data_IF_479909219751
#
_entry.id   IF_479909219751
#
_cell.length_a   1.000
_cell.length_b   1.000
_cell.length_c   1.000
_cell.angle_alpha   90.00
_cell.angle_beta   90.00
_cell.angle_gamma   90.00
#
_symmetry.space_group_name_H-M   'P 1'
#
loop_
_entity.id
_entity.type
_entity.pdbx_description
1 polymer ?
#
# COMPACT_ATOMS: atom_id res chain seq x y z
N UNK A 1 -8.33 -46.06 -27.80
CA UNK A 1 -9.07 -44.98 -26.71
C UNK A 1 -9.28 -43.87 -27.31
N UNK A 2 -10.23 -43.47 -27.14
CA UNK A 2 -10.90 -42.62 -28.22
C UNK A 2 -10.57 -41.13 -27.44
N UNK A 3 -11.12 -40.08 -28.17
CA UNK A 3 -11.17 -38.71 -27.45
C UNK A 3 -11.82 -37.94 -26.29
N UNK A 4 -13.21 -38.93 -26.49
CA UNK A 4 -13.95 -39.31 -25.20
C UNK A 4 -13.32 -39.61 -24.21
N UNK A 5 -12.57 -40.83 -24.19
CA UNK A 5 -12.14 -41.27 -22.49
C UNK A 5 -11.54 -40.29 -21.80
N UNK A 6 -10.63 -39.41 -22.73
CA UNK A 6 -9.65 -38.78 -22.30
C UNK A 6 -10.41 -36.91 -21.47
N UNK A 7 -11.57 -36.39 -22.49
CA UNK A 7 -12.56 -35.65 -21.99
C UNK A 7 -13.29 -36.39 -20.67
N UNK A 8 -13.88 -37.17 -20.48
CA UNK A 8 -14.42 -38.00 -19.32
C UNK A 8 -12.98 -38.00 -17.89
N UNK A 9 -11.83 -38.57 -18.28
CA UNK A 9 -10.85 -38.11 -17.59
C UNK A 9 -10.74 -36.89 -16.79
N UNK A 10 -10.81 -36.20 -18.35
CA UNK A 10 -10.02 -34.52 -17.48
C UNK A 10 -11.79 -34.27 -16.75
N UNK A 11 -12.96 -34.27 -16.94
CA UNK A 11 -14.30 -33.67 -16.06
C UNK A 11 -14.01 -34.52 -14.92
N UNK A 12 -13.83 -36.04 -14.53
CA UNK A 12 -14.13 -36.43 -13.44
C UNK A 12 -13.12 -35.75 -12.36
N UNK A 13 -11.63 -35.33 -12.72
CA UNK A 13 -10.91 -34.80 -12.30
C UNK A 13 -11.21 -33.51 -11.72
N UNK A 14 -11.89 -32.66 -12.64
CA UNK A 14 -12.49 -31.52 -12.25
C UNK A 14 -13.63 -31.43 -11.08
N UNK A 15 -14.82 -32.76 -10.98
CA UNK A 15 -15.11 -32.85 -10.38
C UNK A 15 -14.84 -32.99 -8.90
N UNK A 16 -13.88 -33.98 -9.38
CA UNK A 16 -12.96 -34.56 -7.65
C UNK A 16 -12.51 -33.07 -7.13
N UNK A 17 -11.50 -32.53 -8.17
CA UNK A 17 -10.97 -30.96 -7.33
C UNK A 17 -12.30 -29.94 -6.83
N UNK A 18 -13.59 -29.89 -7.30
CA UNK A 18 -14.49 -29.03 -6.91
C UNK A 18 -14.76 -29.36 -5.60
N UNK A 19 -14.73 -30.79 -5.18
CA UNK A 19 -15.25 -31.70 -4.36
C UNK A 19 -14.43 -31.12 -2.94
N UNK A 20 -13.29 -31.91 -3.20
CA UNK A 20 -11.87 -31.38 -2.56
C UNK A 20 -11.96 -29.66 -1.89
N UNK A 21 -12.19 -28.72 -3.03
CA UNK A 21 -12.22 -27.71 -2.53
C UNK A 21 -13.54 -27.56 -1.76
N UNK A 22 -14.35 -27.31 -1.87
CA UNK A 22 -15.49 -27.74 -0.93
C UNK A 22 -15.59 -28.06 0.09
N UNK A 23 -15.23 -29.46 0.72
CA UNK A 23 -14.64 -29.75 1.25
C UNK A 23 -13.43 -29.09 2.54
N UNK A 24 -12.08 -28.49 1.66
CA UNK A 24 -11.44 -27.56 2.24
C UNK A 24 -12.26 -26.03 2.90
N UNK A 25 -13.42 -25.32 1.87
CA UNK A 25 -13.77 -24.43 2.92
C UNK A 25 -15.14 -24.86 3.24
N UNK A 26 -15.88 -26.14 4.09
CA UNK A 26 -16.60 -26.32 5.00
C UNK A 26 -15.61 -26.99 6.20
N UNK A 27 -14.32 -27.37 6.08
CA UNK A 27 -13.22 -27.19 7.04
C UNK A 27 -13.05 -26.32 7.63
N UNK A 28 -12.76 -24.95 7.02
CA UNK A 28 -12.01 -23.54 7.22
C UNK A 28 -13.00 -23.06 8.39
N UNK A 29 -14.47 -23.49 7.38
CA UNK A 29 -15.73 -22.73 8.15
C UNK A 29 -16.10 -23.09 9.38
N UNK A 30 -15.65 -24.69 9.15
CA UNK A 30 -15.54 -25.27 11.14
C UNK A 30 -14.80 -24.80 11.86
N UNK A 31 -13.61 -24.56 11.45
CA UNK A 31 -12.37 -24.09 12.18
C UNK A 31 -12.44 -22.60 12.43
N UNK A 32 -13.02 -21.73 11.62
CA UNK A 32 -13.64 -20.60 12.29
C UNK A 32 -14.55 -20.25 13.45
N UNK A 33 -15.58 -20.90 13.10
CA UNK A 33 -16.69 -21.22 14.26
C UNK A 33 -16.18 -21.71 15.76
N UNK A 34 -15.36 -22.69 15.56
CA UNK A 34 -14.38 -23.10 17.04
C UNK A 34 -13.28 -22.15 17.15
N UNK A 35 -12.96 -21.70 17.00
CA UNK A 35 -11.55 -20.05 17.09
C UNK A 35 -12.64 -19.35 17.43
N UNK A 36 -13.80 -18.82 17.26
CA UNK A 36 -14.74 -17.95 17.42
C UNK A 36 -15.69 -18.15 18.87
N UNK A 37 -15.68 -19.77 19.18
CA UNK A 37 -16.35 -20.51 20.66
C UNK A 37 -15.45 -19.69 22.04
N UNK A 38 -13.85 -20.51 21.15
CA UNK A 38 -13.33 -20.54 22.00
C UNK A 38 -12.68 -18.91 22.73
N UNK A 39 -12.84 -17.84 21.78
CA UNK A 39 -12.67 -16.48 21.97
C UNK A 39 -13.62 -16.02 22.42
N UNK A 40 -14.87 -16.03 22.03
CA UNK A 40 -16.14 -15.91 23.01
C UNK A 40 -15.95 -16.19 24.54
N UNK A 41 -15.40 -17.70 24.72
CA UNK A 41 -15.36 -18.30 26.16
C UNK A 41 -13.83 -17.67 26.94
N UNK A 42 -13.01 -17.25 26.43
CA UNK A 42 -12.02 -16.66 26.67
C UNK A 42 -12.20 -14.98 27.33
N UNK A 43 -13.06 -14.20 26.76
CA UNK A 43 -13.30 -13.07 26.30
C UNK A 43 -14.45 -12.93 27.80
N UNK A 44 -14.73 -13.97 27.91
CA UNK A 44 -16.38 -14.45 29.20
C UNK A 44 -15.38 -14.44 30.57
N UNK A 45 -14.02 -15.23 30.08
CA UNK A 45 -13.40 -15.46 31.20
C UNK A 45 -12.21 -14.52 31.65
N UNK A 46 -11.93 -13.80 30.85
CA UNK A 46 -11.48 -12.29 31.27
C UNK A 46 -12.08 -11.10 31.89
N UNK A 47 -13.43 -11.14 31.13
CA UNK A 47 -14.60 -10.46 31.95
C UNK A 47 -14.68 -10.74 32.93
N UNK A 48 -14.59 -11.82 33.60
CA UNK A 48 -15.28 -12.86 35.27
C UNK A 48 -13.79 -11.83 36.26
N UNK A 49 -12.98 -12.28 35.37
CA UNK A 49 -11.61 -12.00 35.93
C UNK A 49 -11.26 -10.52 36.41
N UNK A 50 -11.72 -9.49 35.41
CA UNK A 50 -11.77 -8.54 35.65
C UNK A 50 -12.55 -7.96 36.86
N UNK A 51 -13.84 -8.76 36.69
CA UNK A 51 -15.41 -8.14 37.68
C UNK A 51 -14.84 -8.56 39.24
N UNK A 52 -13.99 -9.93 39.21
CA UNK A 52 -13.26 -10.27 40.38
C UNK A 52 -12.08 -9.14 40.84
N UNK A 53 -11.67 -9.17 40.10
CA UNK A 53 -10.11 -8.07 40.07
C UNK A 53 -10.69 -6.48 41.18
N UNK A 54 -11.71 -6.02 40.94
CA UNK A 54 -12.60 -4.84 41.32
C UNK A 54 -12.05 -3.47 40.78
N UNK A 55 -11.67 -3.95 39.49
CA UNK A 55 -11.73 -2.73 38.47
C UNK A 55 -13.24 -2.36 38.14
N UNK A 56 -13.64 -0.99 38.31
CA UNK A 56 -14.98 -0.31 38.34
C UNK A 56 -15.25 -0.36 37.34
N UNK A 57 -16.60 -0.65 36.21
CA UNK A 57 -16.79 -0.20 34.87
C UNK A 57 -17.27 1.04 35.06
N UNK A 58 -16.88 2.16 34.34
CA UNK A 58 -17.55 3.48 34.07
C UNK A 58 -18.67 3.14 33.08
N UNK A 59 -19.80 3.44 33.30
CA UNK A 59 -21.37 2.92 32.63
C UNK A 59 -20.56 3.86 31.41
N UNK A 60 -21.10 2.78 30.05
CA UNK A 60 -21.57 3.96 29.07
C UNK A 60 -23.14 4.52 29.03
N UNK A 61 -23.09 5.80 29.15
CA UNK A 61 -24.53 6.27 28.91
C UNK A 61 -24.96 6.56 27.79
N UNK A 62 -26.27 6.17 28.30
CA UNK A 62 -27.44 6.40 26.45
C UNK A 62 -27.43 4.70 25.76
N UNK A 63 -27.92 4.36 25.90
CA UNK A 63 -29.35 3.30 25.19
C UNK A 63 -30.37 4.11 24.92
N UNK A 64 -31.59 3.87 24.16
CA UNK A 64 -31.59 2.44 23.36
C UNK A 64 -31.88 3.53 21.61
N UNK A 65 -32.44 3.07 21.16
CA UNK A 65 -33.49 2.28 20.81
C UNK A 65 -33.28 1.05 19.52
N UNK A 66 -33.94 -0.18 19.57
CA UNK A 66 -34.06 -1.37 18.81
C UNK A 66 -35.80 -1.02 18.25
N UNK A 67 -36.46 -0.99 17.45
CA UNK A 67 -37.73 -1.08 17.25
C UNK A 67 -38.00 -2.36 15.79
N UNK A 68 -37.80 -3.68 16.48
CA UNK A 68 -38.93 -4.42 15.59
C UNK A 68 -40.38 -4.40 15.86
N UNK A 69 -40.28 -4.75 14.22
CA UNK A 69 -41.91 -5.23 14.15
C UNK A 69 -41.62 -6.23 12.30
N UNK A 70 -43.07 -6.91 12.44
CA UNK A 70 -42.33 -8.79 11.56
C UNK A 70 -42.79 -8.74 10.31
N UNK A 71 -42.45 -10.24 9.82
CA UNK A 71 -42.90 -11.28 9.12
C UNK A 71 -43.85 -10.56 8.27
N UNK A 72 -43.95 -10.78 7.36
CA UNK A 72 -44.82 -11.42 5.96
C UNK A 72 -44.29 -11.61 4.69
N UNK A 73 -44.90 -12.49 3.91
CA UNK A 73 -43.82 -14.12 3.07
C UNK A 73 -45.07 -14.19 2.30
N UNK A 74 -44.42 -14.54 0.57
CA UNK A 74 -45.09 -15.58 0.19
C UNK A 74 -44.23 -15.15 -1.38
N UNK A 75 -43.88 -16.56 -2.29
CA UNK A 75 -43.68 -17.27 -3.51
C UNK A 75 -43.25 -16.07 -3.97
N UNK A 76 -42.08 -16.58 -5.00
CA UNK A 76 -41.88 -17.43 -6.05
C UNK A 76 -42.82 -17.33 -7.30
N UNK A 77 -42.14 -17.24 -8.13
CA UNK A 77 -42.08 -17.17 -10.10
C UNK A 77 -40.20 -16.77 -10.21
N UNK A 78 -39.80 -17.16 -11.38
CA UNK A 78 -39.56 -18.70 -12.40
C UNK A 78 -39.45 -18.07 -13.58
N UNK A 79 -38.71 -18.42 -14.45
CA UNK A 79 -38.11 -17.82 -15.84
C UNK A 79 -37.11 -16.50 -15.97
N UNK A 80 -36.34 -16.69 -16.73
CA UNK A 80 -35.44 -17.00 -17.89
C UNK A 80 -34.84 -16.39 -18.88
N UNK A 81 -33.66 -17.63 -19.57
CA UNK A 81 -32.93 -17.24 -20.09
C UNK A 81 -31.88 -16.65 -20.43
N UNK A 82 -30.73 -16.69 -20.64
CA UNK A 82 -29.74 -17.86 -22.04
C UNK A 82 -28.48 -17.28 -22.36
N UNK A 83 -28.01 -18.02 -22.86
CA UNK A 83 -26.42 -17.75 -23.47
C UNK A 83 -25.26 -17.15 -22.75
N UNK A 84 -23.94 -17.50 -23.01
CA UNK A 84 -23.09 -17.84 -24.03
C UNK A 84 -21.89 -17.31 -24.88
N UNK A 85 -20.71 -17.71 -24.73
CA UNK A 85 -19.97 -18.65 -25.10
C UNK A 85 -19.01 -18.44 -25.11
N UNK A 86 -17.93 -19.63 -24.86
CA UNK A 86 -16.43 -19.91 -25.92
C UNK A 86 -15.14 -19.51 -25.25
N UNK A 87 -14.08 -19.89 -24.83
CA UNK A 87 -12.83 -20.67 -25.17
C UNK A 87 -11.73 -19.57 -26.03
N UNK A 88 -10.60 -19.55 -25.93
CA UNK A 88 -9.53 -19.44 -25.85
C UNK A 88 -8.23 -19.79 -27.46
N UNK A 89 -7.37 -19.78 -27.35
CA UNK A 89 -6.08 -19.04 -27.28
C UNK A 89 -5.37 -18.09 -28.20
N UNK A 90 -4.18 -18.61 -28.70
CA UNK A 90 -3.06 -18.62 -28.27
C UNK A 90 -1.60 -17.73 -28.87
N UNK A 91 -0.54 -17.86 -28.48
CA UNK A 91 1.18 -17.82 -29.26
C UNK A 91 1.35 -16.43 -28.45
N UNK A 92 2.63 -15.77 -27.92
CA UNK A 92 4.18 -15.70 -28.68
C UNK A 92 4.15 -14.52 -29.37
N UNK A 93 5.36 -14.17 -29.21
CA UNK A 93 6.30 -14.46 -29.73
C UNK A 93 7.57 -13.08 -29.09
N UNK A 94 8.83 -13.96 -28.56
CA UNK A 94 10.29 -13.28 -28.30
C UNK A 94 10.61 -11.90 -27.90
N UNK A 95 10.92 -11.10 -26.92
CA UNK A 95 13.33 -11.23 -26.78
C UNK A 95 13.50 -10.02 -27.19
N UNK A 96 13.53 -9.21 -25.99
CA UNK A 96 14.93 -8.73 -25.62
C UNK A 96 16.04 -8.52 -26.71
N UNK A 97 16.62 -7.54 -27.14
CA UNK A 97 17.09 -6.67 -26.64
C UNK A 97 17.41 -4.70 -26.32
N UNK A 98 17.56 -4.10 -25.58
CA UNK A 98 18.75 -3.65 -24.68
C UNK A 98 19.58 -2.62 -25.43
N UNK A 99 20.39 -1.28 -25.01
CA UNK A 99 20.77 0.12 -25.04
C UNK A 99 20.43 0.65 -26.33
N UNK A 100 21.15 2.24 -26.37
CA UNK A 100 22.19 2.85 -24.89
C UNK A 100 22.19 4.64 -25.13
N UNK A 101 23.30 5.40 -24.37
CA UNK A 101 23.16 6.94 -24.05
C UNK A 101 23.42 7.36 -25.99
N UNK A 102 23.19 8.26 -25.70
CA UNK A 102 24.60 9.48 -25.56
C UNK A 102 23.50 11.11 -25.35
N UNK A 103 24.19 12.14 -24.22
CA UNK A 103 25.10 12.75 -24.09
C UNK A 103 24.95 13.89 -25.14
N UNK A 104 25.70 15.22 -24.96
CA UNK A 104 25.90 16.63 -23.76
C UNK A 104 25.88 17.52 -24.58
N UNK A 105 25.99 18.89 -24.05
CA UNK A 105 25.77 19.68 -24.12
C UNK A 105 26.25 21.20 -25.31
N UNK A 106 25.92 22.45 -24.89
CA UNK A 106 26.41 23.61 -25.15
C UNK A 106 25.43 24.73 -25.33
N UNK A 107 25.85 26.25 -24.77
CA UNK A 107 26.12 27.02 -24.00
C UNK A 107 25.58 28.13 -23.71
N UNK A 108 26.18 29.18 -22.56
CA UNK A 108 26.20 30.81 -22.43
C UNK A 108 24.71 31.36 -22.40
N UNK A 109 24.95 31.90 -21.37
CA UNK A 109 23.99 33.46 -21.28
C UNK A 109 25.06 34.35 -22.52
N UNK A 110 23.90 35.63 -22.38
CA UNK A 110 23.69 36.64 -21.21
C UNK A 110 22.78 37.29 -20.14
N UNK A 111 22.75 38.47 -19.99
CA UNK A 111 21.91 39.07 -18.97
C UNK A 111 21.60 40.59 -19.57
N UNK A 112 20.98 41.80 -19.09
CA UNK A 112 19.93 41.88 -18.93
C UNK A 112 19.35 43.31 -19.74
N UNK A 113 18.15 43.56 -19.57
CA UNK A 113 18.00 45.07 -19.65
C UNK A 113 16.76 45.99 -19.09
N UNK A 114 16.57 46.89 -19.41
CA UNK A 114 16.11 47.78 -18.06
C UNK A 114 14.58 48.57 -18.29
N UNK A 115 13.97 48.89 -17.89
CA UNK A 115 12.63 49.77 -17.27
C UNK A 115 12.02 49.86 -16.24
N UNK A 116 11.76 50.87 -15.37
CA UNK A 116 10.73 51.54 -14.84
C UNK A 116 10.10 52.56 -14.98
N UNK A 117 8.82 53.20 -13.90
CA UNK A 117 8.17 52.37 -12.81
C UNK A 117 6.57 53.30 -13.31
N UNK A 118 6.00 53.92 -12.87
CA UNK A 118 5.60 53.63 -11.55
C UNK A 118 3.62 53.71 -11.29
N UNK A 119 3.04 53.51 -9.71
CA UNK A 119 2.02 53.78 -9.70
C UNK A 119 2.07 53.60 -7.97
N UNK A 120 1.60 55.00 -7.26
CA UNK A 120 1.85 54.93 -5.96
C UNK A 120 0.53 54.89 -5.11
N UNK A 121 0.64 54.57 -3.93
CA UNK A 121 0.05 55.03 -2.63
C UNK A 121 -1.35 54.35 -2.34
N UNK A 122 -1.94 53.11 -1.61
CA UNK A 122 -2.40 54.03 -0.44
C UNK A 122 -1.87 52.89 0.72
N UNK A 123 -1.09 53.35 1.98
CA UNK A 123 -1.06 52.95 3.04
C UNK A 123 -2.05 53.34 4.10
N UNK A 124 -2.44 52.28 4.65
CA UNK A 124 -2.86 51.76 6.00
C UNK A 124 -3.55 51.21 6.41
N UNK A 125 -3.45 49.91 7.42
CA UNK A 125 -3.28 50.29 8.95
C UNK A 125 -2.06 49.32 9.24
N UNK A 126 -1.88 49.62 10.93
CA UNK A 126 -1.05 48.54 11.47
C UNK A 126 -1.46 47.61 12.35
N UNK A 127 -1.17 46.51 12.33
CA UNK A 127 -0.67 45.75 13.64
C UNK A 127 0.51 45.66 13.30
N UNK A 128 1.31 44.90 14.74
CA UNK A 128 3.07 44.82 14.84
C UNK A 128 3.00 43.40 15.10
N UNK A 129 3.85 42.88 14.18
CA UNK A 129 4.65 41.46 14.26
C UNK A 129 5.77 41.11 14.31
N UNK A 130 6.11 40.15 15.43
CA UNK A 130 7.41 40.04 15.54
C UNK A 130 8.17 38.88 14.78
N UNK A 131 9.57 39.33 14.89
CA UNK A 131 10.43 39.00 13.83
C UNK A 131 10.33 37.65 12.85
N UNK A 132 10.36 38.44 11.38
CA UNK A 132 10.89 37.43 10.48
C UNK A 132 12.03 36.60 10.23
N UNK A 133 11.34 34.95 10.78
CA UNK A 133 12.05 34.01 10.49
C UNK A 133 12.63 33.93 9.09
N UNK A 134 13.55 33.49 8.72
CA UNK A 134 13.65 32.78 7.41
C UNK A 134 12.78 31.89 7.03
N UNK A 135 12.73 32.35 5.19
CA UNK A 135 11.48 31.33 5.14
C UNK A 135 11.95 29.91 4.73
N UNK A 136 11.08 28.98 5.15
CA UNK A 136 11.39 27.81 5.38
C UNK A 136 10.81 27.29 3.69
N UNK A 137 11.68 27.65 2.65
CA UNK A 137 11.95 26.73 1.52
C UNK A 137 10.92 25.85 1.54
N UNK A 138 9.73 25.56 1.22
CA UNK A 138 8.84 24.06 0.60
C UNK A 138 9.11 22.94 0.02
N UNK A 139 10.31 22.27 0.79
CA UNK A 139 11.19 21.39 0.46
C UNK A 139 10.47 20.14 0.22
N UNK A 140 10.03 19.91 -0.63
CA UNK A 140 9.32 18.27 -1.28
C UNK A 140 9.79 17.07 -0.48
N UNK A 141 8.86 16.40 0.44
CA UNK A 141 9.27 15.56 1.02
C UNK A 141 10.37 14.36 0.48
N UNK A 142 10.22 14.21 -0.72
CA UNK A 142 11.40 13.29 -1.67
C UNK A 142 13.00 14.46 -2.00
N UNK A 143 12.56 15.32 -1.75
CA UNK A 143 13.88 16.52 -2.21
C UNK A 143 14.09 16.69 -0.43
N UNK A 144 13.87 16.21 0.48
CA UNK A 144 14.57 15.87 2.01
C UNK A 144 15.07 15.14 1.79
N UNK A 145 14.41 13.60 1.38
CA UNK A 145 15.14 12.72 1.77
C UNK A 145 16.22 12.27 0.51
N UNK A 146 16.06 13.16 -0.58
CA UNK A 146 17.34 13.14 -1.14
C UNK A 146 18.80 14.01 -1.26
N UNK A 147 18.20 14.83 0.31
CA UNK A 147 19.50 15.67 0.63
C UNK A 147 19.96 14.53 1.62
N UNK A 148 19.33 13.56 2.97
CA UNK A 148 19.45 12.42 3.31
C UNK A 148 20.05 11.18 2.54
N UNK A 149 20.26 11.65 1.71
CA UNK A 149 21.44 10.39 1.26
C UNK A 149 22.73 10.78 0.62
N UNK A 150 22.86 12.37 0.66
CA UNK A 150 24.17 13.36 0.90
C UNK A 150 24.35 13.27 2.01
N UNK A 151 23.83 13.56 3.01
CA UNK A 151 23.76 14.36 4.59
C UNK A 151 24.89 13.33 5.63
N UNK A 152 23.62 11.80 5.07
CA UNK A 152 23.90 10.49 5.88
C UNK A 152 23.82 9.38 5.33
N UNK A 153 25.26 8.93 4.67
CA UNK A 153 25.63 8.14 4.01
C UNK A 153 26.54 6.59 4.65
N UNK A 154 26.22 6.76 5.92
CA UNK A 154 26.17 5.47 6.34
C UNK A 154 24.82 4.68 6.76
N UNK A 155 23.12 5.61 6.67
CA UNK A 155 22.61 4.93 7.04
C UNK A 155 21.14 5.07 5.99
N UNK A 156 21.27 6.41 4.90
CA UNK A 156 20.02 5.94 3.84
C UNK A 156 20.77 5.78 2.69
N UNK A 157 20.49 4.55 2.40
CA UNK A 157 20.95 3.71 1.16
C UNK A 157 20.27 3.99 -0.30
N UNK A 158 20.24 4.38 -1.59
CA UNK A 158 19.36 4.13 -2.58
C UNK A 158 19.22 2.90 -3.21
N UNK A 159 20.28 2.18 -3.02
CA UNK A 159 20.73 0.44 -3.53
C UNK A 159 20.06 0.04 -2.70
N UNK A 160 21.23 -0.08 -1.30
CA UNK A 160 20.85 -1.30 -0.48
C UNK A 160 20.56 -0.54 1.31
N UNK A 161 18.87 -0.32 1.02
CA UNK A 161 18.10 0.11 2.46
C UNK A 161 18.50 -1.10 3.35
N UNK A 162 19.07 -0.59 4.92
CA UNK A 162 19.03 -1.53 5.97
C UNK A 162 18.17 -1.20 6.65
N UNK A 163 17.85 -2.04 8.10
CA UNK A 163 16.57 -1.57 8.76
C UNK A 163 17.12 -0.19 9.77
N UNK A 164 16.36 0.67 10.02
CA UNK A 164 16.43 2.22 10.53
C UNK A 164 16.47 1.56 11.98
N UNK A 165 16.81 2.40 13.39
CA UNK A 165 16.07 2.38 14.38
C UNK A 165 15.11 2.79 14.78
N UNK A 166 14.18 2.15 15.81
CA UNK A 166 13.35 2.66 16.15
C UNK A 166 13.32 4.49 16.76
N UNK A 167 12.77 5.38 17.22
CA UNK A 167 12.62 6.69 16.96
C UNK A 167 13.68 7.58 16.41
N UNK A 168 14.45 6.78 14.72
CA UNK A 168 15.19 7.59 14.05
C UNK A 168 14.64 9.39 13.96
N UNK A 169 13.31 9.63 13.92
CA UNK A 169 12.68 10.85 13.78
C UNK A 169 12.87 11.39 14.83
N UNK A 170 13.09 11.40 15.69
CA UNK A 170 13.39 12.30 17.03
C UNK A 170 14.76 12.53 17.05
N UNK A 171 15.64 11.64 16.24
CA UNK A 171 17.07 11.72 16.11
C UNK A 171 17.21 12.69 14.89
N UNK A 172 16.41 12.68 13.99
CA UNK A 172 16.50 13.66 12.44
C UNK A 172 15.82 15.13 13.26
N UNK A 173 14.71 15.52 13.45
CA UNK A 173 14.19 16.73 14.43
C UNK A 173 15.46 17.28 15.51
N UNK A 174 16.41 16.77 15.98
CA UNK A 174 17.18 17.17 16.71
C UNK A 174 18.49 18.15 16.23
N UNK A 175 18.51 17.69 14.62
CA UNK A 175 19.83 17.94 13.54
C UNK A 175 19.57 18.75 12.68
N UNK A 176 18.19 18.58 12.28
CA UNK A 176 18.04 19.44 11.00
C UNK A 176 16.44 19.87 11.18
N UNK A 177 16.73 21.43 10.71
CA UNK A 177 15.62 22.51 11.05
C UNK A 177 14.31 22.24 10.43
N UNK A 178 13.91 21.11 10.32
CA UNK A 178 12.94 20.81 9.66
C UNK A 178 11.39 20.45 10.18
N UNK A 179 9.77 20.72 10.35
CA UNK A 179 8.54 20.63 11.19
C UNK A 179 8.76 18.61 11.11
N UNK A 180 9.13 17.82 12.53
CA UNK A 180 8.30 16.32 12.39
C UNK A 180 7.32 15.69 11.22
N UNK A 181 6.62 16.46 11.05
CA UNK A 181 5.39 15.95 9.69
C UNK A 181 5.94 15.77 9.07
N UNK A 182 6.68 16.85 8.20
CA UNK A 182 7.61 16.89 7.26
C UNK A 182 9.00 15.48 7.16
N UNK A 183 9.62 15.27 7.98
CA UNK A 183 10.17 14.05 8.67
C UNK A 183 9.99 12.87 8.38
N UNK A 184 8.67 12.87 9.24
CA UNK A 184 7.50 11.81 8.99
C UNK A 184 7.47 10.94 7.72
N UNK A 185 6.89 12.23 7.04
CA UNK A 185 6.27 12.36 5.91
C UNK A 185 7.51 11.69 4.75
N UNK A 186 8.77 12.19 4.67
CA UNK A 186 9.92 12.34 3.86
C UNK A 186 10.52 10.37 4.33
N UNK A 187 10.74 9.95 5.80
CA UNK A 187 10.76 8.71 6.50
C UNK A 187 9.87 7.79 5.96
N UNK A 188 8.76 7.81 5.78
CA UNK A 188 7.04 7.03 4.97
C UNK A 188 7.31 6.92 3.77
N UNK A 189 8.06 7.78 3.19
CA UNK A 189 8.72 7.55 1.37
C UNK A 189 9.63 6.76 1.37
N UNK A 190 10.64 6.32 2.35
CA UNK A 190 12.02 5.23 2.56
C UNK A 190 11.29 3.87 3.16
N UNK A 191 10.85 3.52 4.07
CA UNK A 191 10.73 2.83 4.93
C UNK A 191 9.40 1.79 3.84
N UNK A 192 8.92 2.33 3.51
CA UNK A 192 7.38 1.75 2.14
C UNK A 192 7.78 1.16 1.17
N UNK A 193 9.48 1.34 0.96
CA UNK A 193 9.88 0.83 -0.60
C UNK A 193 9.72 -0.37 -0.28
N UNK A 194 9.88 -1.42 -1.36
CA UNK A 194 9.49 -2.98 -1.36
C UNK A 194 11.13 -2.95 -0.87
N UNK A 195 12.07 -2.56 -1.61
CA UNK A 195 13.82 -2.88 -1.16
C UNK A 195 13.96 -2.48 0.63
N UNK A 196 13.37 -1.79 0.67
CA UNK A 196 13.70 -1.71 2.31
C UNK A 196 12.76 -2.88 3.01
N UNK A 197 11.48 -3.25 3.18
CA UNK A 197 10.61 -4.17 3.30
C UNK A 197 11.46 -5.44 3.02
N UNK A 198 11.92 -6.17 2.15
CA UNK A 198 13.13 -7.17 1.67
C UNK A 198 14.15 -7.55 2.23
N UNK A 199 14.88 -6.11 3.28
CA UNK A 199 16.00 -6.02 4.22
C UNK A 199 15.71 -5.72 5.65
N UNK A 200 14.18 -5.74 6.29
CA UNK A 200 13.58 -6.16 7.51
C UNK A 200 13.92 -7.65 7.51
N UNK A 201 14.18 -8.39 8.48
CA UNK A 201 14.87 -10.00 8.42
C UNK A 201 14.98 -9.86 10.50
N UNK A 202 14.40 -11.09 11.12
CA UNK A 202 14.83 -11.19 12.08
C UNK A 202 16.16 -11.75 12.36
N UNK A 203 16.41 -11.17 13.42
CA UNK A 203 17.93 -10.58 13.74
C UNK A 203 18.68 -10.13 13.14
N UNK A 204 18.33 -9.04 12.19
CA UNK A 204 19.41 -8.11 11.65
C UNK A 204 19.14 -6.89 12.36
N UNK A 205 20.53 -5.93 12.30
CA UNK A 205 20.75 -4.74 12.67
C UNK A 205 20.22 -3.81 12.15
N UNK A 206 19.66 -3.07 13.10
CA UNK A 206 18.89 -1.56 13.20
C UNK A 206 20.08 -0.90 13.27
N UNK A 207 20.33 0.49 12.18
CA UNK A 207 21.19 1.51 12.11
C UNK A 207 20.67 3.00 12.41
N UNK A 208 21.69 3.48 13.60
CA UNK A 208 20.86 5.40 13.57
C UNK A 208 21.87 6.03 12.59
N UNK A 209 21.89 7.18 12.78
CA UNK A 209 22.55 8.42 12.04
C UNK A 209 23.84 8.58 11.48
N UNK A 210 24.56 7.68 12.99
CA UNK A 210 25.93 7.37 13.34
C UNK A 210 26.80 6.22 12.52
N UNK A 211 25.87 5.50 11.89
CA UNK A 211 26.00 4.14 11.43
C UNK A 211 26.36 2.84 12.47
N UNK A 212 25.89 3.27 13.56
CA UNK A 212 25.74 1.96 14.64
C UNK A 212 24.86 1.22 14.49
N UNK A 213 25.25 0.20 15.23
CA UNK A 213 24.22 -0.83 15.38
C UNK A 213 23.09 -0.54 16.47
N UNK A 214 21.74 0.33 15.93
CA UNK A 214 20.64 0.38 17.35
C UNK A 214 19.94 -0.87 17.42
N UNK A 215 20.20 -2.21 18.10
CA UNK A 215 19.27 -3.08 18.43
C UNK A 215 19.02 -3.50 16.89
N UNK A 216 18.16 -4.65 17.42
CA UNK A 216 17.73 -5.87 15.99
C UNK A 216 16.47 -5.86 15.88
N UNK A 217 16.33 -6.31 14.37
CA UNK A 217 15.30 -6.55 14.20
C UNK A 217 13.98 -7.59 14.53
N UNK A 218 12.92 -8.17 15.53
CA UNK A 218 12.48 -8.58 16.03
C UNK A 218 11.39 -10.06 15.15
N UNK A 219 10.96 -10.53 15.49
CA UNK A 219 9.86 -11.38 14.50
C UNK A 219 8.51 -11.06 14.28
N UNK A 220 8.17 -9.88 14.68
CA UNK A 220 6.94 -9.72 14.45
C UNK A 220 7.37 -8.42 13.62
N UNK A 221 8.24 -7.64 14.10
CA UNK A 221 8.89 -6.56 12.71
C UNK A 221 9.01 -7.37 11.59
N UNK A 222 9.48 -8.41 11.48
CA UNK A 222 9.81 -8.77 10.14
C UNK A 222 8.61 -9.94 9.11
N UNK A 223 7.41 -9.99 10.53
CA UNK A 223 5.95 -11.12 10.06
C UNK A 223 5.56 -9.77 9.22
N UNK A 224 5.48 -8.47 10.11
CA UNK A 224 4.58 -7.49 9.76
C UNK A 224 5.49 -6.67 8.00
N UNK A 225 5.99 -6.97 8.05
CA UNK A 225 7.52 -6.05 7.00
C UNK A 225 7.27 -7.19 5.54
N UNK A 226 7.07 -8.28 5.82
CA UNK A 226 6.58 -9.41 4.72
C UNK A 226 4.96 -9.55 4.59
N UNK A 227 4.33 -9.32 5.50
CA UNK A 227 2.91 -8.96 4.94
C UNK A 227 2.68 -7.50 4.32
N UNK A 228 3.31 -6.43 4.18
CA UNK A 228 3.29 -5.33 3.79
C UNK A 228 4.06 -5.15 2.41
N UNK A 229 5.38 -5.77 2.50
CA UNK A 229 5.64 -6.31 1.20
C UNK A 229 4.92 -6.85 0.15
N UNK A 230 4.11 -8.23 0.51
CA UNK A 230 2.82 -8.84 -0.38
C UNK A 230 1.71 -8.09 -0.52
N UNK A 231 1.28 -7.00 0.58
CA UNK A 231 0.38 -6.09 -0.26
C UNK A 231 0.50 -5.11 -1.23
N UNK A 232 1.80 -4.85 -0.60
CA UNK A 232 1.91 -4.11 -2.02
C UNK A 232 2.49 -4.27 -3.41
N UNK A 233 2.66 -5.82 -3.08
CA UNK A 233 2.95 -6.65 -4.54
C UNK A 233 1.43 -6.50 -5.36
N UNK A 234 0.68 -7.63 -4.53
CA UNK A 234 -0.61 -7.44 -4.87
C UNK A 234 -1.31 -6.21 -5.57
N UNK A 235 -1.38 -5.17 -4.88
CA UNK A 235 -1.49 -3.66 -5.48
C UNK A 235 -0.74 -3.38 -6.93
N UNK A 236 -0.08 -3.90 -7.02
CA UNK A 236 1.02 -4.00 -8.30
C UNK A 236 0.27 -4.57 -9.60
N UNK A 237 0.07 -5.92 -9.52
CA UNK A 237 -0.06 -6.55 -9.95
C UNK A 237 -1.54 -6.48 -10.65
N UNK A 238 -2.59 -5.89 -9.61
CA UNK A 238 -3.63 -5.39 -9.89
C UNK A 238 -3.78 -3.82 -11.04
N UNK A 239 -2.89 -2.86 -10.66
CA UNK A 239 -2.80 -1.64 -11.31
C UNK A 239 -2.48 -2.25 -12.45
N UNK A 240 -1.31 -3.30 -12.94
CA UNK A 240 -0.51 -3.36 -14.10
C UNK A 240 -1.20 -4.55 -14.89
N UNK A 241 -2.66 -5.51 -14.24
CA UNK A 241 -3.70 -6.03 -14.99
C UNK A 241 -4.20 -4.87 -15.60
N UNK A 242 -5.26 -3.57 -14.89
CA UNK A 242 -6.03 -2.89 -15.15
C UNK A 242 -5.30 -2.29 -16.62
N UNK A 243 -4.30 -1.67 -16.35
CA UNK A 243 -3.46 -1.28 -17.55
C UNK A 243 -3.24 -1.84 -18.63
N UNK A 244 -3.22 -3.12 -18.71
CA UNK A 244 -2.54 -4.13 -19.65
C UNK A 244 -4.11 -4.32 -20.35
N UNK A 245 -5.42 -4.29 -19.82
CA UNK A 245 -6.40 -4.26 -20.06
C UNK A 245 -7.20 -2.93 -20.86
N UNK A 246 -6.96 -1.82 -20.39
CA UNK A 246 -7.23 -0.98 -20.33
C UNK A 246 -6.21 -0.56 -22.20
N UNK A 247 -5.20 -0.97 -22.24
CA UNK A 247 -4.16 -0.72 -23.59
C UNK A 247 -4.90 -1.77 -24.19
N UNK A 248 -5.23 -3.32 -24.34
CA UNK A 248 -5.57 -4.01 -25.32
C UNK A 248 -7.37 -3.07 -25.89
N UNK A 249 -8.59 -2.70 -24.65
CA UNK A 249 -9.58 -2.51 -25.11
C UNK A 249 -9.22 -1.36 -25.74
N UNK A 250 -8.35 -0.03 -25.92
CA UNK A 250 -7.86 0.62 -26.69
C UNK A 250 -7.47 0.36 -28.04
N UNK A 251 -6.55 -0.32 -28.68
CA UNK A 251 -6.37 -1.11 -29.61
C UNK A 251 -7.52 -1.58 -30.34
N UNK A 252 -8.07 -2.37 -29.24
CA UNK A 252 -9.87 -3.11 -30.15
C UNK A 252 -10.43 -2.21 -30.96
N UNK A 253 -11.06 -0.61 -29.91
CA UNK A 253 -11.70 0.06 -30.45
C UNK A 253 -11.15 1.05 -31.72
N UNK A 254 -9.83 1.22 -31.92
CA UNK A 254 -8.89 1.38 -32.88
C UNK A 254 -9.13 1.20 -34.06
N UNK A 255 -8.79 -0.60 -33.82
CA UNK A 255 -9.19 -1.67 -34.87
C UNK A 255 -10.61 -1.48 -35.51
N UNK A 256 -11.60 -1.05 -34.26
CA UNK A 256 -13.06 -1.42 -34.86
C UNK A 256 -13.06 0.12 -35.69
N UNK A 257 -12.52 1.07 -35.32
CA UNK A 257 -12.73 2.60 -36.00
C UNK A 257 -12.29 2.69 -37.50
N UNK A 258 -11.10 1.65 -37.31
CA UNK A 258 -9.91 1.74 -38.96
C UNK A 258 -10.70 0.56 -39.65
N UNK A 259 -11.70 -0.51 -39.55
CA UNK A 259 -12.27 -0.88 -40.42
C UNK A 259 -13.56 -0.68 -40.36
N UNK A 260 -14.03 0.52 -40.35
CA UNK A 260 -15.95 0.90 -40.49
C UNK A 260 -15.81 2.23 -41.13
N UNK A 261 -14.84 2.46 -42.20
CA UNK A 261 -14.15 3.55 -42.69
C UNK A 261 -14.01 2.88 -44.40
#
# INVERSE_FOLDING_TARGET
MGVSDRLDEVFSTLEQQAGDLKARLESAGARIRELESTNRELMARLTRIQQMSGADPEPPSAQPELTESPSESVAMTAEGAEAGSTEAPDSDVSRLPISELTAEPDALSPAPDESTPPTEQNMSEVVETAPIEPAQEEISPQALLKQWYRRYPKTFFERHTRPLAIGIHEALSAREPYNEKLIRRALAGYVNLPRYLKSVRVNAARIDLEGQEAGRVEEEDAQHAKEQLKRLQDRQQEREAEKQKRRLAQKMSELAHLHQR
#
